data_IF_461642270175
#
_entry.id   IF_461642270175
#
_cell.length_a   1.000
_cell.length_b   1.000
_cell.length_c   1.000
_cell.angle_alpha   90.00
_cell.angle_beta   90.00
_cell.angle_gamma   90.00
#
_symmetry.space_group_name_H-M   'P 1'
#
loop_
_entity.id
_entity.type
_entity.pdbx_description
1 polymer ?
#
# COMPACT_ATOMS: atom_id res chain seq x y z
N UNK A 1 -27.92 20.97 -7.41
CA UNK A 1 -28.05 19.25 -7.47
C UNK A 1 -26.22 18.90 -7.07
N UNK A 2 -26.58 18.29 -6.18
CA UNK A 2 -25.73 17.46 -5.70
C UNK A 2 -25.72 15.87 -6.20
N UNK A 3 -24.29 15.30 -6.89
CA UNK A 3 -23.76 13.91 -7.45
C UNK A 3 -22.65 13.79 -6.76
N UNK A 4 -22.40 13.59 -5.57
CA UNK A 4 -22.55 12.07 -5.45
C UNK A 4 -20.59 11.31 -5.42
N UNK A 5 -20.28 10.93 -4.38
CA UNK A 5 -18.54 10.88 -4.36
C UNK A 5 -18.58 9.54 -5.16
N UNK A 6 -17.55 9.49 -6.16
CA UNK A 6 -16.93 8.89 -6.35
C UNK A 6 -15.24 8.33 -5.66
N UNK A 7 -15.01 7.71 -4.34
CA UNK A 7 -14.06 7.72 -3.66
C UNK A 7 -13.39 6.43 -4.18
N UNK A 8 -12.73 6.72 -5.43
CA UNK A 8 -12.30 5.62 -6.25
C UNK A 8 -11.31 4.32 -5.49
N UNK A 9 -11.65 3.09 -5.49
CA UNK A 9 -10.86 1.95 -5.43
C UNK A 9 -9.48 2.05 -4.38
N UNK A 10 -9.62 1.90 -2.85
CA UNK A 10 -8.76 2.45 -2.32
C UNK A 10 -7.44 1.31 -2.11
N UNK A 11 -6.90 1.57 -3.19
CA UNK A 11 -5.55 1.43 -2.61
C UNK A 11 -4.89 0.06 -1.83
N UNK A 12 -4.76 -0.77 -2.31
CA UNK A 12 -4.74 -2.12 -2.21
C UNK A 12 -2.95 -2.23 -1.33
N UNK A 13 -2.42 -1.03 -1.57
CA UNK A 13 -0.87 -0.76 -1.17
C UNK A 13 -0.48 -0.22 0.59
N UNK A 14 0.12 -1.24 0.59
CA UNK A 14 0.82 -0.64 2.36
C UNK A 14 2.53 -0.82 2.27
N UNK A 15 2.23 0.44 2.92
CA UNK A 15 3.51 0.71 3.26
C UNK A 15 3.85 0.31 4.75
N UNK A 16 4.92 -0.06 5.24
CA UNK A 16 5.76 -0.08 6.84
C UNK A 16 6.87 0.49 6.85
N UNK A 17 6.69 2.00 7.51
CA UNK A 17 8.20 2.42 8.16
C UNK A 17 9.44 1.04 9.00
N UNK A 18 10.58 0.82 8.23
CA UNK A 18 11.29 -0.07 9.50
C UNK A 18 12.08 0.99 10.46
N UNK A 19 12.63 2.66 9.75
CA UNK A 19 13.53 3.52 10.40
C UNK A 19 13.09 4.69 9.73
N UNK A 20 13.89 5.11 10.01
CA UNK A 20 14.47 6.54 8.98
C UNK A 20 14.73 6.26 7.68
N UNK A 21 15.38 5.16 7.35
CA UNK A 21 16.13 4.97 6.32
C UNK A 21 15.01 3.89 5.30
N UNK A 22 14.64 2.91 5.98
CA UNK A 22 14.06 1.81 5.43
C UNK A 22 12.42 2.25 5.48
N UNK A 23 11.72 2.12 4.04
CA UNK A 23 10.37 1.84 3.92
C UNK A 23 10.33 0.35 3.00
N UNK A 24 8.78 -0.82 3.35
CA UNK A 24 8.54 -1.55 2.67
C UNK A 24 7.36 -1.07 2.30
N UNK A 25 7.30 -1.05 0.64
CA UNK A 25 6.43 -1.16 0.30
C UNK A 25 5.74 -2.52 -0.36
N UNK A 26 4.10 -2.73 -0.16
CA UNK A 26 3.97 -4.02 -0.51
C UNK A 26 2.29 -4.14 -0.97
N UNK A 27 1.69 -4.69 -1.55
CA UNK A 27 -0.06 -5.12 -2.08
C UNK A 27 -0.31 -6.44 -0.99
N UNK A 28 -1.29 -5.94 -0.34
CA UNK A 28 -2.53 -7.36 0.15
C UNK A 28 -3.49 -6.97 -0.78
N UNK A 29 -3.47 -8.21 -1.70
CA UNK A 29 -5.28 -8.20 -1.93
C UNK A 29 -5.98 -9.49 -0.67
N UNK A 30 -7.32 -8.90 -0.91
CA UNK A 30 -8.13 -9.11 0.31
C UNK A 30 -8.40 -11.19 0.51
N UNK A 31 -8.35 -11.47 -1.17
CA UNK A 31 -8.12 -13.14 -1.42
C UNK A 31 -7.35 -13.46 -1.95
N UNK A 32 -5.98 -12.82 -0.72
CA UNK A 32 -4.47 -13.41 -1.02
C UNK A 32 -3.92 -13.95 0.41
N UNK A 33 -3.03 -15.06 0.42
CA UNK A 33 -3.18 -15.62 1.76
C UNK A 33 -1.40 -15.02 2.70
N UNK A 34 -1.27 -13.72 1.90
CA UNK A 34 0.08 -12.95 1.64
C UNK A 34 -0.02 -12.05 1.37
N UNK A 35 1.25 -10.73 1.31
CA UNK A 35 2.11 -9.97 0.68
C UNK A 35 2.21 -10.14 -0.53
N UNK A 36 1.89 -9.25 -1.69
CA UNK A 36 2.72 -9.57 -2.86
C UNK A 36 3.06 -8.35 -3.27
N UNK A 37 4.03 -8.27 -4.02
CA UNK A 37 4.68 -7.36 -4.87
C UNK A 37 5.80 -6.71 -3.56
N UNK A 38 6.00 -7.11 -2.59
CA UNK A 38 6.94 -6.72 -1.65
C UNK A 38 8.36 -6.05 -1.98
N UNK A 39 8.54 -5.16 -2.33
CA UNK A 39 9.37 -4.08 -2.33
C UNK A 39 10.17 -3.03 -1.02
N UNK A 40 11.13 -3.28 -1.19
CA UNK A 40 12.02 -2.62 0.07
C UNK A 40 13.07 -1.65 -0.82
N UNK A 41 12.48 -0.55 0.15
CA UNK A 41 13.63 0.90 -0.16
C UNK A 41 14.53 1.54 1.12
N UNK A 42 15.64 1.48 0.57
CA UNK A 42 16.73 1.79 1.94
C UNK A 42 16.95 3.05 1.10
N UNK A 43 17.14 4.27 1.69
CA UNK A 43 17.84 5.56 1.80
C UNK A 43 19.38 5.24 2.73
N UNK A 44 20.39 4.93 1.83
CA UNK A 44 21.44 5.47 2.13
C UNK A 44 22.17 6.69 2.17
#
# INVERSE_FOLDING_TARGET
MSSDGSAGDRKRQYSIRINDQWRICFEWADRSPGPSNVEIVDYH
#
